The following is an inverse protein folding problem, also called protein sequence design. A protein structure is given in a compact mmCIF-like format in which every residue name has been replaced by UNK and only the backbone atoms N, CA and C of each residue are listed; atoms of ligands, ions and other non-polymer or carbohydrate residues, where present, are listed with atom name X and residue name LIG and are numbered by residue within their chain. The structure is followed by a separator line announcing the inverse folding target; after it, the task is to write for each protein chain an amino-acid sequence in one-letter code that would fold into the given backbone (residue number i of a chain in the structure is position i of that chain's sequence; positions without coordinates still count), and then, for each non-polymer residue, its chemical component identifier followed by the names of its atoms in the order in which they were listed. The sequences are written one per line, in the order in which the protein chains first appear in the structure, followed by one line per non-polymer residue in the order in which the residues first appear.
data_IF_886067754391
#
_entry.id   IF_886067754391
#
_cell.length_a   1.000
_cell.length_b   1.000
_cell.length_c   1.000
_cell.angle_alpha   90.00
_cell.angle_beta   90.00
_cell.angle_gamma   90.00
#
_symmetry.space_group_name_H-M   'P 1'
#
loop_
_entity.id
_entity.type
_entity.pdbx_description
1 polymer ?
#
# COMPACT_ATOMS: atom_id res chain seq x y z
N UNK A 1 -3.98 -21.10 -59.37
CA UNK A 1 -2.73 -22.20 -60.46
C UNK A 1 -3.60 -23.42 -58.92
N UNK A 2 -2.90 -23.01 -57.92
CA UNK A 2 -3.30 -23.93 -56.66
C UNK A 2 -4.33 -24.82 -56.13
N UNK A 3 -5.78 -23.80 -56.45
CA UNK A 3 -6.59 -24.61 -56.04
C UNK A 3 -7.33 -25.90 -57.10
N UNK A 4 -7.02 -25.91 -58.52
CA UNK A 4 -6.88 -26.94 -59.01
C UNK A 4 -6.44 -28.29 -58.82
N UNK A 5 -5.04 -28.16 -58.59
CA UNK A 5 -4.01 -29.31 -57.91
C UNK A 5 -4.33 -29.90 -56.23
N UNK A 6 -5.02 -29.34 -55.67
CA UNK A 6 -5.52 -29.47 -54.48
C UNK A 6 -6.94 -30.16 -54.53
N UNK A 7 -8.02 -29.56 -55.53
CA UNK A 7 -9.42 -30.03 -55.79
C UNK A 7 -8.86 -31.75 -56.48
N UNK A 8 -8.05 -31.96 -57.51
CA UNK A 8 -7.81 -33.07 -57.98
C UNK A 8 -7.08 -33.77 -56.91
N UNK A 9 -6.13 -33.37 -55.96
CA UNK A 9 -5.47 -34.42 -55.10
C UNK A 9 -6.66 -34.99 -54.06
N UNK A 10 -7.82 -34.11 -53.96
CA UNK A 10 -9.13 -34.21 -52.93
C UNK A 10 -9.78 -35.34 -53.51
N UNK A 11 -9.79 -35.37 -55.06
CA UNK A 11 -10.74 -36.66 -55.73
C UNK A 11 -10.08 -37.59 -55.51
N UNK A 12 -8.50 -37.97 -55.80
CA UNK A 12 -8.15 -38.80 -55.93
C UNK A 12 -8.03 -39.74 -54.40
N UNK A 13 -7.92 -38.91 -53.29
CA UNK A 13 -8.14 -39.41 -52.46
C UNK A 13 -9.10 -39.87 -52.16
N UNK A 14 -10.74 -39.40 -52.11
CA UNK A 14 -11.66 -39.98 -51.83
C UNK A 14 -11.79 -41.03 -52.76
N UNK A 15 -11.30 -40.96 -54.51
CA UNK A 15 -11.87 -42.29 -55.25
C UNK A 15 -10.65 -43.44 -54.61
N UNK A 16 -9.83 -43.36 -54.22
CA UNK A 16 -8.52 -44.08 -53.40
C UNK A 16 -9.41 -44.83 -52.57
N UNK A 17 -10.18 -44.54 -51.12
CA UNK A 17 -11.02 -44.60 -49.96
C UNK A 17 -11.91 -45.28 -50.22
N UNK A 18 -12.81 -44.44 -51.61
CA UNK A 18 -13.89 -45.89 -52.52
C UNK A 18 -13.92 -47.16 -52.74
N UNK A 19 -12.72 -47.19 -53.32
CA UNK A 19 -11.85 -48.24 -54.12
C UNK A 19 -11.44 -49.46 -53.21
N UNK A 20 -11.15 -48.79 -52.00
CA UNK A 20 -10.22 -50.00 -50.99
C UNK A 20 -11.36 -50.73 -50.42
N UNK A 21 -12.71 -49.47 -49.82
CA UNK A 21 -13.70 -49.88 -48.99
C UNK A 21 -14.46 -51.03 -49.87
N UNK A 22 -14.69 -50.93 -51.10
CA UNK A 22 -15.51 -51.56 -51.82
C UNK A 22 -14.30 -53.01 -51.95
N UNK A 23 -13.39 -52.84 -52.32
CA UNK A 23 -12.75 -54.22 -52.07
C UNK A 23 -12.95 -54.82 -51.08
N UNK A 24 -12.37 -54.48 -49.88
CA UNK A 24 -12.75 -54.88 -48.58
C UNK A 24 -13.81 -55.52 -48.45
N UNK A 25 -15.00 -54.82 -48.67
CA UNK A 25 -16.44 -55.48 -48.45
C UNK A 25 -16.09 -56.67 -49.80
N UNK A 26 -15.60 -56.71 -50.84
CA UNK A 26 -15.64 -57.94 -51.98
C UNK A 26 -14.87 -59.14 -50.98
N UNK A 27 -13.96 -58.89 -50.65
CA UNK A 27 -13.26 -59.50 -50.07
C UNK A 27 -13.59 -60.62 -48.43
N UNK A 28 -14.84 -59.78 -47.98
CA UNK A 28 -15.19 -60.17 -46.59
C UNK A 28 -16.50 -60.80 -47.24
N UNK A 29 -16.81 -61.04 -48.19
CA UNK A 29 -17.88 -61.81 -48.90
C UNK A 29 -19.44 -60.92 -48.46
N UNK A 30 -18.97 -59.54 -48.24
CA UNK A 30 -20.17 -58.88 -47.87
C UNK A 30 -20.39 -57.68 -49.22
N UNK A 31 -21.67 -57.30 -49.74
CA UNK A 31 -22.62 -56.77 -50.66
C UNK A 31 -21.76 -55.32 -50.35
N UNK A 32 -21.19 -54.58 -51.47
CA UNK A 32 -20.41 -53.33 -51.50
C UNK A 32 -21.82 -52.48 -51.32
N UNK A 33 -21.77 -51.81 -50.45
CA UNK A 33 -23.42 -50.58 -50.14
C UNK A 33 -22.40 -49.27 -50.49
N UNK A 34 -23.10 -48.02 -51.34
CA UNK A 34 -22.71 -46.98 -51.98
C UNK A 34 -22.88 -46.45 -49.95
N UNK A 35 -23.94 -46.88 -49.85
CA UNK A 35 -24.58 -45.27 -48.64
C UNK A 35 -23.12 -45.64 -47.40
N UNK A 36 -22.95 -46.76 -47.07
CA UNK A 36 -21.76 -47.36 -46.30
C UNK A 36 -20.40 -46.24 -46.44
N UNK A 37 -20.34 -46.44 -47.97
CA UNK A 37 -19.08 -45.64 -48.18
C UNK A 37 -19.34 -44.59 -48.24
N UNK A 38 -20.24 -43.52 -48.47
CA UNK A 38 -20.62 -42.28 -48.65
C UNK A 38 -20.22 -41.45 -46.78
N UNK A 39 -20.77 -42.93 -46.20
CA UNK A 39 -20.86 -42.56 -45.10
C UNK A 39 -19.28 -42.42 -44.17
N UNK A 40 -18.81 -43.53 -44.70
CA UNK A 40 -17.14 -43.52 -44.35
C UNK A 40 -16.72 -42.46 -44.79
N UNK A 41 -16.70 -42.19 -45.86
CA UNK A 41 -16.23 -40.74 -46.74
C UNK A 41 -16.44 -39.62 -45.97
N UNK A 42 -17.47 -39.27 -45.69
CA UNK A 42 -18.30 -38.40 -44.77
C UNK A 42 -17.45 -37.75 -43.05
N UNK A 43 -17.67 -39.18 -42.56
CA UNK A 43 -16.73 -39.45 -41.18
C UNK A 43 -15.03 -38.48 -41.42
N UNK A 44 -14.62 -39.39 -42.46
CA UNK A 44 -12.99 -39.10 -42.60
C UNK A 44 -12.71 -37.78 -43.29
N UNK A 45 -13.47 -36.71 -43.97
CA UNK A 45 -13.31 -35.62 -44.16
C UNK A 45 -13.98 -34.74 -43.34
N UNK A 46 -14.92 -34.97 -42.31
CA UNK A 46 -15.45 -34.16 -41.62
C UNK A 46 -14.30 -33.97 -40.39
N UNK A 47 -13.98 -34.93 -39.76
CA UNK A 47 -12.87 -35.00 -39.40
C UNK A 47 -11.75 -34.15 -39.38
N UNK A 48 -11.20 -34.54 -40.75
CA UNK A 48 -10.50 -33.59 -41.06
C UNK A 48 -10.32 -32.01 -41.75
N UNK A 49 -11.66 -31.72 -41.68
CA UNK A 49 -12.14 -30.38 -42.00
C UNK A 49 -12.35 -29.71 -40.06
N UNK A 50 -12.42 -30.57 -39.43
CA UNK A 50 -12.33 -30.06 -38.01
C UNK A 50 -10.92 -29.78 -37.39
N UNK A 51 -10.25 -30.60 -37.24
CA UNK A 51 -8.62 -30.62 -37.48
C UNK A 51 -7.86 -29.08 -38.39
N UNK A 52 -8.29 -29.19 -39.36
CA UNK A 52 -7.75 -28.18 -39.89
C UNK A 52 -8.24 -26.83 -39.89
N UNK A 53 -9.94 -26.85 -39.40
CA UNK A 53 -10.14 -25.64 -39.11
C UNK A 53 -9.78 -25.21 -37.53
N UNK A 54 -9.71 -25.98 -36.79
CA UNK A 54 -9.06 -25.41 -34.86
C UNK A 54 -7.77 -25.22 -35.35
N UNK A 55 -7.01 -26.02 -36.32
CA UNK A 55 -5.04 -25.81 -36.53
C UNK A 55 -5.73 -24.57 -37.21
N UNK A 56 -6.16 -23.69 -38.24
CA UNK A 56 -6.22 -22.32 -38.49
C UNK A 56 -6.60 -21.21 -37.44
N UNK A 57 -7.43 -21.63 -36.87
CA UNK A 57 -7.79 -20.81 -35.90
C UNK A 57 -6.77 -20.37 -34.61
N UNK A 58 -6.48 -21.67 -34.34
CA UNK A 58 -5.31 -21.37 -33.44
C UNK A 58 -4.28 -20.60 -33.93
N UNK A 59 -3.69 -20.84 -34.82
CA UNK A 59 -2.37 -20.22 -35.77
C UNK A 59 -2.99 -18.66 -36.18
N UNK A 60 -3.93 -18.30 -36.30
CA UNK A 60 -3.98 -16.98 -36.24
C UNK A 60 -4.45 -16.39 -34.92
N UNK A 61 -5.05 -16.84 -34.26
CA UNK A 61 -5.34 -16.10 -32.44
C UNK A 61 -3.78 -16.22 -32.37
N UNK A 62 -2.88 -17.25 -32.24
CA UNK A 62 -1.30 -16.89 -31.95
C UNK A 62 -0.66 -15.90 -32.59
N UNK A 63 -0.76 -15.51 -33.71
CA UNK A 63 -0.18 -14.66 -35.02
C UNK A 63 -0.46 -13.25 -34.47
N UNK A 64 -2.00 -12.82 -34.67
CA UNK A 64 -2.63 -11.60 -34.29
C UNK A 64 -3.00 -10.79 -33.05
N UNK A 65 -3.15 -12.16 -31.93
CA UNK A 65 -3.44 -11.40 -30.78
C UNK A 65 -2.02 -11.19 -29.74
N UNK A 66 -2.16 -9.73 -30.10
CA UNK A 66 -0.65 -9.18 -28.97
C UNK A 66 -1.31 -8.58 -28.15
N UNK A 67 -0.52 -9.70 -26.50
CA UNK A 67 -0.70 -9.70 -25.03
C UNK A 67 -0.06 -8.79 -24.28
N UNK A 68 -0.87 -7.56 -23.51
CA UNK A 68 -2.27 -8.03 -23.25
C UNK A 68 -3.06 -6.52 -24.17
N UNK A 69 -4.27 -7.34 -24.48
CA UNK A 69 -4.94 -6.68 -25.36
C UNK A 69 -5.68 -5.25 -24.29
N UNK A 70 -5.93 -3.83 -25.07
CA UNK A 70 -6.11 -2.49 -24.66
C UNK A 70 -7.50 -2.60 -24.04
N UNK A 71 -8.22 -3.73 -24.33
CA UNK A 71 -9.84 -4.17 -24.50
C UNK A 71 -10.38 -5.18 -24.55
N UNK A 72 -10.79 -5.76 -23.80
CA UNK A 72 -11.91 -6.77 -24.06
C UNK A 72 -12.87 -7.22 -25.60
N UNK A 73 -13.30 -5.91 -25.99
CA UNK A 73 -13.75 -5.79 -27.07
C UNK A 73 -12.79 -5.92 -28.52
N UNK A 74 -11.64 -5.48 -28.41
CA UNK A 74 -10.22 -5.99 -29.07
C UNK A 74 -10.11 -7.38 -29.63
N UNK A 75 -9.98 -7.78 -28.00
CA UNK A 75 -9.85 -9.51 -28.21
C UNK A 75 -11.27 -10.22 -28.87
N UNK A 76 -12.16 -9.64 -28.34
CA UNK A 76 -13.37 -10.33 -28.85
C UNK A 76 -13.56 -10.28 -30.38
N UNK A 77 -13.24 -9.68 -30.99
CA UNK A 77 -13.29 -8.82 -32.29
C UNK A 77 -12.33 -9.69 -33.14
N UNK A 78 -11.29 -9.59 -32.51
CA UNK A 78 -10.23 -10.76 -33.08
C UNK A 78 -10.64 -12.43 -33.06
N UNK A 79 -11.05 -12.52 -31.75
CA UNK A 79 -11.66 -13.87 -32.06
C UNK A 79 -12.67 -14.23 -32.83
N UNK A 80 -13.58 -13.23 -33.20
CA UNK A 80 -14.96 -13.41 -33.95
C UNK A 80 -14.28 -13.74 -35.42
N UNK A 81 -13.40 -12.75 -36.08
CA UNK A 81 -13.02 -12.83 -37.30
C UNK A 81 -12.25 -14.23 -37.39
N UNK A 82 -11.55 -14.63 -36.36
CA UNK A 82 -10.58 -15.96 -36.62
C UNK A 82 -11.96 -17.17 -36.64
N UNK A 83 -12.75 -17.30 -35.53
CA UNK A 83 -13.87 -18.27 -35.52
C UNK A 83 -14.77 -18.25 -37.04
N UNK A 84 -15.28 -17.14 -37.76
CA UNK A 84 -16.20 -17.43 -38.66
C UNK A 84 -15.09 -17.48 -39.68
N UNK A 85 -14.05 -17.34 -39.71
CA UNK A 85 -12.98 -18.02 -40.85
C UNK A 85 -12.84 -19.65 -40.42
N UNK A 86 -13.16 -19.82 -39.63
CA UNK A 86 -12.30 -21.87 -39.41
C UNK A 86 -13.81 -22.25 -39.56
N UNK A 87 -15.29 -21.55 -39.15
CA UNK A 87 -16.05 -22.37 -39.93
C UNK A 87 -16.08 -21.76 -41.08
N UNK A 88 -15.74 -21.37 -41.66
CA UNK A 88 -16.10 -20.89 -43.59
C UNK A 88 -14.91 -22.23 -43.94
N UNK A 89 -14.23 -22.72 -43.21
CA UNK A 89 -13.03 -23.52 -43.81
C UNK A 89 -13.31 -24.66 -43.03
N UNK A 90 -14.51 -24.96 -42.56
CA UNK A 90 -15.35 -26.32 -42.12
C UNK A 90 -16.35 -26.55 -42.86
N UNK A 91 -17.30 -25.62 -43.19
CA UNK A 91 -18.01 -25.47 -43.98
C UNK A 91 -17.98 -26.12 -45.37
N UNK A 92 -16.76 -25.50 -46.36
CA UNK A 92 -16.52 -25.75 -47.30
C UNK A 92 -15.32 -27.13 -47.56
N UNK A 93 -15.33 -27.69 -46.22
CA UNK A 93 -14.80 -29.35 -46.41
C UNK A 93 -15.58 -30.19 -46.09
N UNK A 94 -16.68 -29.80 -44.73
CA UNK A 94 -17.53 -30.77 -44.49
C UNK A 94 -18.47 -31.30 -45.64
N UNK A 95 -18.93 -32.16 -45.18
CA UNK A 95 -20.24 -32.98 -45.69
C UNK A 95 -20.74 -33.71 -45.11
N UNK A 96 -22.86 -33.82 -45.17
CA UNK A 96 -23.59 -35.39 -44.54
C UNK A 96 -22.99 -35.17 -43.26
N UNK A 97 -22.64 -34.27 -42.48
CA UNK A 97 -22.30 -34.16 -41.21
C UNK A 97 -23.82 -34.18 -40.07
N UNK A 98 -24.02 -35.68 -40.27
CA UNK A 98 -26.04 -36.17 -39.08
C UNK A 98 -25.46 -35.45 -37.75
N UNK A 99 -27.04 -34.58 -37.68
CA UNK A 99 -26.59 -33.89 -36.37
C UNK A 99 -25.93 -33.07 -35.35
N UNK A 100 -24.72 -32.66 -36.74
CA UNK A 100 -24.25 -31.55 -36.58
C UNK A 100 -23.18 -31.93 -35.34
N UNK A 101 -22.71 -32.90 -35.53
CA UNK A 101 -21.78 -33.60 -34.53
C UNK A 101 -20.40 -32.96 -34.84
N UNK A 102 -19.88 -32.91 -35.76
CA UNK A 102 -18.71 -32.60 -35.79
C UNK A 102 -18.27 -30.81 -35.90
N UNK A 103 -19.66 -30.11 -36.53
CA UNK A 103 -19.98 -29.02 -35.92
C UNK A 103 -19.77 -28.66 -34.63
N UNK A 104 -20.74 -29.47 -33.46
CA UNK A 104 -20.00 -29.30 -32.14
C UNK A 104 -19.01 -29.37 -31.52
N UNK A 105 -18.34 -30.49 -32.51
CA UNK A 105 -17.26 -30.57 -31.99
C UNK A 105 -15.93 -29.68 -32.45
N UNK A 106 -16.32 -29.21 -33.03
CA UNK A 106 -15.29 -27.88 -33.83
C UNK A 106 -15.66 -26.54 -32.98
N UNK A 107 -16.87 -26.44 -32.67
CA UNK A 107 -17.50 -24.74 -31.60
C UNK A 107 -16.72 -25.16 -30.33
N UNK A 108 -16.57 -26.76 -29.82
CA UNK A 108 -15.90 -26.56 -28.49
C UNK A 108 -14.84 -26.70 -28.27
N UNK A 109 -13.65 -26.85 -29.40
CA UNK A 109 -11.95 -26.46 -29.63
C UNK A 109 -12.25 -25.47 -29.67
N UNK A 110 -12.71 -25.12 -30.76
CA UNK A 110 -12.52 -23.14 -30.66
C UNK A 110 -12.68 -22.42 -29.22
N UNK A 111 -14.05 -23.00 -28.58
CA UNK A 111 -14.53 -22.38 -27.23
C UNK A 111 -13.38 -22.38 -25.99
N UNK A 112 -12.82 -23.72 -26.36
CA UNK A 112 -11.49 -24.05 -25.58
C UNK A 112 -10.33 -23.12 -25.61
N UNK A 113 -10.19 -23.38 -26.69
CA UNK A 113 -9.02 -22.32 -27.20
C UNK A 113 -8.56 -21.12 -26.94
N UNK A 114 -10.19 -20.40 -27.23
CA UNK A 114 -10.62 -19.12 -26.81
C UNK A 114 -10.27 -18.46 -25.00
N UNK A 115 -11.03 -19.56 -24.68
CA UNK A 115 -10.53 -19.44 -23.52
C UNK A 115 -9.46 -19.52 -22.16
N UNK A 116 -8.60 -20.54 -23.15
CA UNK A 116 -6.98 -20.67 -23.50
C UNK A 116 -6.21 -19.02 -23.49
N UNK A 117 -7.02 -18.35 -24.47
CA UNK A 117 -6.18 -17.29 -24.72
C UNK A 117 -6.53 -16.06 -23.99
N UNK A 118 -7.65 -15.98 -23.84
CA UNK A 118 -8.25 -15.11 -22.91
C UNK A 118 -7.51 -15.12 -21.47
N UNK A 119 -7.84 -16.50 -20.91
CA UNK A 119 -6.99 -16.55 -19.53
C UNK A 119 -4.98 -15.81 -19.57
N UNK A 120 -4.48 -16.47 -21.10
CA UNK A 120 -3.44 -15.56 -21.28
C UNK A 120 -3.35 -13.99 -21.18
N UNK A 121 -3.97 -13.26 -21.92
CA UNK A 121 -4.46 -12.30 -21.68
C UNK A 121 -4.70 -11.48 -20.73
N UNK A 122 -5.64 -11.93 -19.63
CA UNK A 122 -5.87 -11.71 -18.33
C UNK A 122 -4.29 -11.60 -17.62
N UNK A 123 -3.63 -12.60 -17.72
CA UNK A 123 -2.33 -13.26 -16.90
C UNK A 123 -1.46 -12.28 -17.09
N UNK A 124 -1.20 -11.77 -18.51
CA UNK A 124 -0.55 -10.76 -18.94
C UNK A 124 -0.81 -9.29 -19.08
N UNK A 125 -1.91 -9.03 -18.54
CA UNK A 125 -2.52 -7.94 -18.15
C UNK A 125 -2.29 -7.45 -16.61
N UNK A 126 -2.21 -8.92 -15.72
CA UNK A 126 -1.84 -8.85 -14.47
C UNK A 126 -0.84 -8.87 -14.12
N UNK A 127 0.23 -8.88 -14.78
CA UNK A 127 1.61 -8.71 -14.86
C UNK A 127 1.98 -7.61 -15.17
N UNK A 128 1.63 -6.89 -16.03
CA UNK A 128 1.78 -5.70 -16.81
C UNK A 128 1.39 -4.59 -15.77
N UNK A 129 0.42 -4.79 -14.75
CA UNK A 129 -0.29 -3.77 -14.22
C UNK A 129 0.80 -3.53 -12.64
N UNK A 130 1.05 -4.94 -11.89
CA UNK A 130 1.61 -5.78 -11.09
C UNK A 130 2.95 -5.19 -11.19
N UNK A 131 3.81 -4.74 -12.21
CA UNK A 131 5.06 -4.64 -12.52
C UNK A 131 4.75 -3.11 -12.21
N UNK A 132 4.22 -2.05 -13.16
CA UNK A 132 4.16 -0.83 -13.84
C UNK A 132 3.94 -0.34 -11.95
N UNK A 133 2.60 -1.00 -10.89
CA UNK A 133 2.57 -0.23 -10.22
C UNK A 133 3.67 -1.19 -8.71
N UNK A 134 4.47 -1.73 -8.91
CA UNK A 134 5.40 -2.01 -8.18
C UNK A 134 6.58 -1.00 -8.33
N UNK A 135 6.44 -0.56 -9.35
CA UNK A 135 7.42 0.56 -9.88
C UNK A 135 7.39 2.10 -9.42
N UNK A 136 5.60 1.93 -9.85
CA UNK A 136 5.60 3.50 -9.26
C UNK A 136 5.00 3.77 -7.56
N UNK A 137 5.14 2.48 -7.08
CA UNK A 137 5.30 2.61 -5.16
C UNK A 137 6.74 2.02 -4.72
N UNK A 138 7.38 1.97 -5.44
CA UNK A 138 8.71 1.53 -4.93
C UNK A 138 8.83 2.87 -3.82
N UNK A 139 9.60 4.13 -4.37
CA UNK A 139 9.72 4.96 -3.42
C UNK A 139 8.76 5.20 -1.54
N UNK A 140 7.44 4.97 -2.61
CA UNK A 140 6.78 4.99 -0.51
C UNK A 140 6.55 3.19 0.20
N UNK A 141 6.80 2.45 -0.59
CA UNK A 141 7.15 0.97 0.08
C UNK A 141 8.82 1.46 0.85
N UNK A 142 9.62 2.00 0.05
CA UNK A 142 11.26 2.33 1.32
C UNK A 142 10.33 3.30 2.19
N UNK A 143 9.87 4.42 1.92
CA UNK A 143 8.91 5.58 2.58
C UNK A 143 8.62 4.68 4.30
N UNK A 144 7.35 3.80 3.47
CA UNK A 144 6.94 3.00 4.56
C UNK A 144 7.54 2.28 5.56
N UNK A 145 8.56 1.29 4.94
CA UNK A 145 9.81 0.38 5.84
C UNK A 145 10.31 1.10 6.79
N UNK A 146 10.87 2.53 5.93
CA UNK A 146 12.08 3.37 7.15
C UNK A 146 11.02 3.79 7.77
N UNK A 147 9.81 3.88 8.22
CA UNK A 147 8.68 4.49 9.07
C UNK A 147 9.00 5.88 8.94
N UNK A 148 9.40 6.44 7.58
CA UNK A 148 8.92 8.06 7.49
C UNK A 148 7.86 8.47 7.97
N UNK A 149 6.76 7.93 8.30
CA UNK A 149 5.42 8.18 8.25
C UNK A 149 4.97 8.24 9.26
N UNK A 150 5.56 7.50 10.61
CA UNK A 150 5.66 7.99 11.76
C UNK A 150 5.90 9.26 12.73
N UNK A 151 5.54 10.41 12.06
CA UNK A 151 5.73 11.07 12.60
C UNK A 151 3.89 12.44 12.80
N UNK A 152 3.94 13.32 13.52
CA UNK A 152 2.94 14.02 13.80
C UNK A 152 2.62 14.88 12.01
N UNK A 153 1.28 14.75 11.60
CA UNK A 153 0.72 15.05 10.33
C UNK A 153 1.22 13.81 9.13
N UNK A 154 2.19 12.89 9.62
CA UNK A 154 2.03 11.77 8.63
C UNK A 154 0.99 11.66 7.58
N UNK A 155 -0.05 10.87 8.11
CA UNK A 155 -1.26 10.90 7.52
C UNK A 155 -0.89 11.83 6.20
N UNK A 156 -1.47 12.74 6.38
CA UNK A 156 -0.95 14.25 5.49
C UNK A 156 -0.28 13.68 4.11
N UNK A 157 0.90 13.42 5.00
CA UNK A 157 2.22 13.22 3.52
C UNK A 157 1.41 11.71 2.67
N UNK A 158 1.25 11.07 3.25
CA UNK A 158 1.11 9.82 2.78
C UNK A 158 0.14 9.80 1.63
N UNK A 159 -1.04 10.22 1.88
CA UNK A 159 -2.48 10.37 1.04
C UNK A 159 -2.05 11.25 -0.41
N UNK A 160 -1.38 12.59 -0.64
CA UNK A 160 -1.41 12.63 -1.74
C UNK A 160 0.06 11.85 -2.45
N UNK A 161 0.84 11.24 -2.00
CA UNK A 161 2.04 10.18 -2.88
C UNK A 161 1.33 9.24 -3.40
N UNK A 162 0.19 8.62 -2.73
CA UNK A 162 -0.81 7.85 -3.17
C UNK A 162 -1.52 8.25 -4.14
N UNK A 163 -2.24 9.61 -4.49
CA UNK A 163 -3.07 9.75 -5.24
C UNK A 163 -1.91 10.31 -6.53
N UNK A 164 -1.05 10.60 -6.18
CA UNK A 164 0.02 11.02 -7.51
C UNK A 164 0.54 9.45 -8.20
N UNK A 165 0.53 7.95 -7.25
CA UNK A 165 0.71 6.84 -7.84
C UNK A 165 -0.88 6.38 -8.61
N UNK A 166 -1.77 6.51 -7.95
CA UNK A 166 -2.84 6.29 -8.84
C UNK A 166 -3.01 7.31 -10.31
N UNK A 167 -2.97 8.67 -10.12
CA UNK A 167 -2.65 9.10 -11.46
C UNK A 167 -1.74 8.60 -12.80
N UNK A 168 -0.51 8.63 -12.43
CA UNK A 168 0.19 7.80 -12.90
C UNK A 168 0.31 6.49 -13.55
N UNK A 169 -0.40 5.81 -12.57
CA UNK A 169 -1.44 4.31 -13.40
C UNK A 169 -2.37 4.58 -14.21
N UNK A 170 -3.15 5.69 -13.88
CA UNK A 170 -4.73 5.99 -14.77
C UNK A 170 -3.70 6.32 -16.09
N UNK A 171 -2.80 7.40 -16.09
CA UNK A 171 -2.27 7.43 -17.71
C UNK A 171 -1.77 6.44 -18.20
N UNK A 172 -1.41 5.52 -17.68
CA UNK A 172 -0.54 4.55 -19.09
C UNK A 172 -1.85 3.72 -19.77
N UNK A 173 -2.04 3.44 -21.14
CA UNK A 173 -3.24 2.84 -22.23
C UNK A 173 -2.74 1.39 -22.01
N UNK A 174 -1.71 1.04 -21.55
CA UNK A 174 -0.85 -0.47 -22.05
C UNK A 174 -1.39 -1.93 -20.35
N UNK A 175 -2.75 -1.08 -19.94
CA UNK A 175 -2.92 -1.82 -18.78
C UNK A 175 -3.78 -3.27 -19.18
N UNK A 176 -4.29 -3.07 -20.45
CA UNK A 176 -5.07 -4.24 -20.52
C UNK A 176 -6.30 -4.06 -19.66
N UNK A 177 -7.19 -5.88 -19.82
CA UNK A 177 -8.73 -5.74 -19.66
C UNK A 177 -8.45 -6.20 -18.04
N UNK A 178 -7.36 -5.95 -17.25
CA UNK A 178 -7.70 -6.58 -15.59
C UNK A 178 -6.85 -5.39 -15.20
N UNK A 179 -6.93 -4.02 -15.73
CA UNK A 179 -6.33 -2.76 -14.92
C UNK A 179 -6.71 -2.54 -14.37
N UNK A 180 -8.10 -2.27 -13.72
CA UNK A 180 -9.14 -1.79 -12.75
C UNK A 180 -9.15 -2.36 -12.04
N UNK A 181 -9.27 -4.02 -12.02
CA UNK A 181 -9.16 -5.08 -11.22
C UNK A 181 -7.71 -4.70 -10.17
N UNK A 182 -7.08 -4.83 -10.71
CA UNK A 182 -5.49 -5.01 -10.33
C UNK A 182 -5.16 -3.71 -9.72
N UNK A 183 -5.86 -2.49 -9.94
CA UNK A 183 -5.72 -1.26 -9.23
C UNK A 183 -6.41 -1.27 -7.56
N UNK A 184 -7.90 -1.60 -8.01
CA UNK A 184 -8.50 -1.82 -6.78
C UNK A 184 -8.25 -2.91 -5.45
N UNK A 185 -7.54 -3.97 -5.83
CA UNK A 185 -6.46 -5.10 -4.80
C UNK A 185 -5.87 -4.36 -4.45
N UNK A 186 -4.75 -3.18 -5.39
CA UNK A 186 -3.75 -2.51 -4.84
C UNK A 186 -4.04 -0.92 -3.43
N UNK A 187 -5.10 -0.78 -3.86
CA UNK A 187 -5.79 0.39 -3.00
C UNK A 187 -6.22 0.07 -1.83
N UNK A 188 -7.18 -1.12 -1.92
CA UNK A 188 -7.20 -2.04 -0.68
C UNK A 188 -6.66 -2.23 0.17
N UNK A 189 -4.73 -3.10 -0.35
CA UNK A 189 -4.15 -3.29 0.63
C UNK A 189 -3.47 -1.62 1.12
N UNK A 190 -3.50 -0.92 0.38
CA UNK A 190 -2.75 0.57 1.06
C UNK A 190 -3.80 0.78 1.57
N UNK A 191 -4.84 0.98 1.81
CA UNK A 191 -5.87 1.35 2.83
C UNK A 191 -5.65 0.78 4.00
N UNK A 192 -5.37 -0.37 4.35
CA UNK A 192 -5.27 -0.83 5.43
C UNK A 192 -4.04 -0.11 6.17
N UNK A 193 -2.82 -0.27 5.45
CA UNK A 193 -1.35 0.69 5.84
C UNK A 193 -1.92 2.66 5.85
N UNK A 194 -2.51 3.11 5.73
CA UNK A 194 -2.96 4.29 5.57
C UNK A 194 -3.53 4.17 6.85
N UNK A 195 -5.02 3.35 7.19
CA UNK A 195 -5.75 3.30 8.40
C UNK A 195 -4.61 3.16 10.01
N UNK A 196 -3.20 2.47 9.56
CA UNK A 196 -2.58 2.32 10.44
C UNK A 196 -1.55 3.19 10.59
N UNK A 197 -1.27 4.31 9.88
CA UNK A 197 -0.51 5.08 9.97
C UNK A 197 -1.23 6.61 10.55
N UNK A 198 -2.60 6.15 10.20
CA UNK A 198 -3.95 7.67 10.38
C UNK A 198 -3.94 7.24 12.37
N UNK A 199 -4.38 5.83 12.69
CA UNK A 199 -4.35 6.05 13.99
C UNK A 199 -2.78 6.21 14.57
N UNK A 200 -1.54 5.69 14.35
CA UNK A 200 -0.34 6.11 14.53
C UNK A 200 -0.24 7.99 14.86
N UNK A 201 -0.90 8.59 14.03
CA UNK A 201 -0.13 10.07 14.07
C UNK A 201 -1.82 10.80 14.89
N UNK A 202 -2.90 10.34 15.17
CA UNK A 202 -3.65 10.52 16.39
C UNK A 202 -3.30 10.19 17.19
N UNK A 203 -2.27 9.23 17.86
CA UNK A 203 -2.06 8.45 19.01
C UNK A 203 -1.00 9.36 19.63
N UNK A 204 0.49 10.01 18.59
CA UNK A 204 1.17 11.25 18.51
C UNK A 204 0.87 12.26 18.69
N UNK A 205 -0.32 12.88 18.37
CA UNK A 205 -0.67 14.12 18.81
C UNK A 205 -1.47 14.45 19.53
N UNK A 206 -1.80 13.26 20.57
CA UNK A 206 -2.12 13.12 21.86
C UNK A 206 -1.26 12.98 22.67
N UNK A 207 -0.11 12.56 22.63
CA UNK A 207 0.75 12.40 23.29
C UNK A 207 1.65 13.48 23.32
N UNK A 208 1.43 14.63 22.37
CA UNK A 208 2.44 15.69 22.32
C UNK A 208 1.44 16.58 23.18
N UNK A 209 -0.05 16.72 23.19
CA UNK A 209 -0.90 17.44 23.82
C UNK A 209 -1.07 17.36 25.33
N UNK A 210 -0.70 16.09 26.01
CA UNK A 210 -0.37 15.34 27.28
C UNK A 210 0.66 16.00 27.70
N UNK A 211 1.76 15.71 26.70
CA UNK A 211 3.61 16.56 27.35
C UNK A 211 3.46 18.26 27.55
N UNK A 212 2.73 18.57 26.57
CA UNK A 212 2.63 20.16 26.97
C UNK A 212 1.55 20.51 28.19
N UNK A 213 0.69 19.31 28.41
CA UNK A 213 -0.22 19.84 30.10
C UNK A 213 0.77 19.52 31.11
N UNK A 214 1.51 18.45 30.66
CA UNK A 214 2.29 18.15 32.04
C UNK A 214 3.22 19.23 31.92
N UNK A 215 4.11 19.68 31.43
CA UNK A 215 4.84 20.70 30.97
C UNK A 215 4.19 21.89 31.83
N UNK A 216 3.13 22.32 31.54
CA UNK A 216 2.07 23.84 31.89
C UNK A 216 1.98 23.69 33.39
N UNK A 217 1.28 22.37 33.93
CA UNK A 217 0.93 22.14 35.35
C UNK A 217 2.84 21.99 36.09
N UNK A 218 3.62 21.52 35.48
CA UNK A 218 4.95 21.71 36.75
C UNK A 218 5.56 23.20 36.44
N UNK A 219 5.45 23.92 35.42
CA UNK A 219 5.68 25.45 35.40
C UNK A 219 4.54 25.81 36.53
N UNK A 220 3.24 25.90 36.76
CA UNK A 220 2.42 26.12 37.31
C UNK A 220 3.11 25.68 38.94
N UNK A 221 3.15 24.98 39.65
CA UNK A 221 3.53 24.20 40.73
C UNK A 221 5.28 24.84 41.11
N UNK A 222 5.90 24.47 40.15
CA UNK A 222 7.45 25.51 40.42
C UNK A 222 6.96 27.20 40.66
N UNK A 223 6.14 27.99 40.25
CA UNK A 223 6.35 28.80 39.82
C UNK A 223 5.23 29.67 41.40
N UNK A 224 3.97 28.49 41.95
CA UNK A 224 3.63 28.35 43.20
C UNK A 224 4.57 28.06 44.51
N UNK A 225 5.13 27.26 43.85
CA UNK A 225 6.16 26.95 45.18
C UNK A 225 7.23 28.09 45.36
N UNK A 226 7.68 28.54 44.16
CA UNK A 226 8.99 29.94 44.64
C UNK A 226 8.10 31.00 45.07
N UNK A 227 6.83 31.15 45.14
CA UNK A 227 5.91 32.41 45.70
C UNK A 227 6.32 31.96 47.06
N UNK A 228 5.34 31.07 47.30
CA UNK A 228 5.52 30.77 49.23
C UNK A 228 6.99 30.49 49.44
N UNK A 229 7.78 30.29 48.70
CA UNK A 229 9.72 30.76 49.77
C UNK A 229 9.57 31.53 49.34
N UNK A 230 9.44 32.78 48.68
CA UNK A 230 9.48 34.27 48.69
C UNK A 230 8.38 35.06 49.98
N UNK A 231 7.24 34.37 50.30
CA UNK A 231 6.15 34.96 51.36
C UNK A 231 6.88 34.26 52.37
N UNK A 232 7.68 32.96 52.91
CA UNK A 232 8.11 32.69 53.94
C UNK A 232 9.47 33.75 54.45
N UNK A 233 10.39 33.48 53.47
CA UNK A 233 11.23 34.52 53.56
C UNK A 233 11.10 35.73 54.26
N UNK A 234 10.30 36.05 53.89
CA UNK A 234 9.76 37.92 53.44
C UNK A 234 9.05 38.28 55.29
N UNK A 235 8.47 37.13 55.83
CA UNK A 235 7.83 36.55 57.32
C UNK A 235 8.92 36.86 57.68
N UNK A 236 9.43 35.62 57.71
CA UNK A 236 11.32 35.26 58.47
C UNK A 236 12.22 36.88 58.88
N UNK A 237 12.20 37.56 57.78
CA UNK A 237 12.84 38.49 57.47
C UNK A 237 12.23 39.77 58.54
N UNK A 238 10.81 39.59 58.89
CA UNK A 238 10.08 40.52 59.42
C UNK A 238 10.16 39.76 60.92
N UNK A 239 10.24 39.24 61.09
CA UNK A 239 10.22 38.58 62.61
C UNK A 239 11.58 38.35 63.00
N UNK A 240 12.53 38.45 62.23
CA UNK A 240 14.19 38.66 62.37
C UNK A 240 14.07 40.16 62.79
N UNK A 241 13.57 40.90 61.92
CA UNK A 241 13.80 42.66 62.34
C UNK A 241 13.09 42.50 63.62
N UNK A 242 12.14 42.15 63.92
CA UNK A 242 11.03 42.19 65.27
C UNK A 242 11.82 41.71 66.88
N UNK A 243 12.90 40.59 65.94
CA UNK A 243 13.84 40.52 67.25
C UNK A 243 14.43 41.45 67.77
N UNK A 244 15.77 41.56 66.36
CA UNK A 244 16.40 42.83 66.44
C UNK A 244 16.17 44.02 66.90
N UNK A 245 15.26 44.44 66.44
CA UNK A 245 14.42 45.74 67.47
C UNK A 245 14.26 45.58 68.91
N UNK A 246 13.50 43.93 69.30
CA UNK A 246 13.60 43.90 70.30
C UNK A 246 15.02 44.05 71.09
N UNK A 247 15.40 43.56 70.84
CA UNK A 247 17.09 43.46 71.37
C UNK A 247 17.41 44.52 71.01
N UNK A 248 17.81 45.06 70.48
CA UNK A 248 18.13 46.84 70.60
C UNK A 248 17.13 47.52 71.18
N UNK A 249 15.90 47.21 71.68
CA UNK A 249 14.81 48.03 72.39
C UNK A 249 15.52 48.14 73.93
N UNK A 250 15.85 47.39 74.44
CA UNK A 250 16.33 47.40 75.75
C UNK A 250 17.65 47.86 76.24
N UNK A 251 18.18 48.50 75.18
CA UNK A 251 20.16 48.78 75.63
C UNK A 251 20.03 49.87 74.40
N UNK A 252 19.05 50.79 73.24
CA UNK A 252 19.11 51.79 73.05
C UNK A 252 18.84 53.29 73.66
N UNK A 253 18.11 53.17 74.60
CA UNK A 253 17.28 54.04 75.48
C UNK A 253 18.55 54.41 76.40
N UNK A 254 19.16 53.21 76.95
CA UNK A 254 20.52 53.26 77.89
C UNK A 254 21.39 53.91 77.58
N UNK A 255 21.50 53.30 76.28
CA UNK A 255 22.63 53.75 75.27
C UNK A 255 23.16 55.37 74.75
N UNK A 256 21.45 56.01 74.58
CA UNK A 256 21.03 57.50 73.91
C UNK A 256 21.32 57.95 75.13
N UNK A 257 20.87 57.62 76.62
CA UNK A 257 21.00 58.45 77.34
C UNK A 257 22.66 58.66 78.52
N UNK A 258 23.44 57.57 77.70
CA UNK A 258 24.80 57.66 78.33
C UNK A 258 25.59 58.26 77.11
N UNK A 259 25.17 58.48 75.92
CA UNK A 259 25.62 59.64 75.19
C UNK A 259 25.36 61.20 75.55
N UNK A 260 24.31 61.39 76.39
CA UNK A 260 23.74 62.71 76.78
C UNK A 260 24.55 63.01 78.40
N UNK A 261 25.41 62.11 78.73
CA UNK A 261 25.92 62.09 79.93
C UNK A 261 27.61 62.24 79.64
N UNK A 262 27.58 62.28 78.14
CA UNK A 262 29.14 62.56 78.06
C UNK A 262 29.32 64.12 78.21
N UNK A 263 29.89 65.02 79.24
CA UNK A 263 30.36 65.65 79.57
C UNK A 263 31.46 64.94 80.95
N UNK A 264 32.57 65.13 80.16
CA UNK A 264 33.66 65.20 80.69
C UNK A 264 34.06 63.38 81.99
N UNK A 265 34.06 62.57 80.67
CA UNK A 265 35.11 61.28 81.00
C UNK A 265 35.95 61.06 80.14
N UNK A 266 37.56 61.01 80.84
CA UNK A 266 38.35 61.35 79.80
C UNK A 266 38.70 59.69 78.78
N UNK A 267 39.27 60.00 77.86
CA UNK A 267 39.34 59.07 76.78
C UNK A 267 39.72 57.37 77.07
N UNK A 268 40.43 57.47 78.35
CA UNK A 268 40.99 56.16 78.48
C UNK A 268 40.34 55.14 78.94
N UNK A 269 38.47 55.59 79.77
CA UNK A 269 38.08 54.71 80.19
C UNK A 269 37.01 54.07 79.30
N UNK A 270 36.73 55.21 78.01
CA UNK A 270 35.74 54.49 77.02
C UNK A 270 36.27 53.34 76.38
N UNK A 271 37.57 52.96 76.20
CA UNK A 271 38.04 51.62 75.47
C UNK A 271 38.44 50.83 76.69
N UNK A 272 38.06 50.55 77.90
CA UNK A 272 38.39 50.11 78.99
C UNK A 272 36.58 49.16 78.85
N UNK A 273 35.80 50.03 78.49
CA UNK A 273 33.94 49.43 78.38
C UNK A 273 34.04 48.55 76.95
N UNK A 274 34.22 49.44 76.64
CA UNK A 274 34.79 48.95 74.82
C UNK A 274 35.21 47.81 74.76
N UNK A 275 36.08 47.45 75.18
CA UNK A 275 36.96 46.25 75.33
C UNK A 275 35.91 44.74 75.68
N UNK A 276 34.97 45.44 77.07
CA UNK A 276 34.86 44.54 77.96
C UNK A 276 33.45 43.97 77.40
N UNK A 277 32.74 45.06 76.62
CA UNK A 277 31.25 45.15 75.74
C UNK A 277 31.56 43.71 74.60
N UNK A 278 32.84 44.16 74.06
CA UNK A 278 33.08 43.41 72.96
C UNK A 278 33.32 41.66 73.49
N UNK A 279 34.32 41.70 74.41
CA UNK A 279 34.57 40.28 75.12
C UNK A 279 33.08 39.18 75.38
N UNK A 280 32.07 40.43 75.72
CA UNK A 280 30.67 40.08 76.59
C UNK A 280 29.95 39.56 75.63
N UNK A 281 30.27 40.38 74.16
CA UNK A 281 29.17 39.52 73.08
C UNK A 281 30.09 38.67 72.46
N UNK A 282 31.16 38.51 72.05
CA UNK A 282 31.99 37.78 71.74
C UNK A 282 31.40 36.00 72.63
N UNK A 283 31.49 36.34 73.76
CA UNK A 283 31.28 35.06 74.87
C UNK A 283 29.89 34.44 74.69
N UNK A 284 28.80 35.47 74.25
CA UNK A 284 27.68 34.71 73.82
C UNK A 284 27.40 34.41 72.59
N UNK A 285 27.37 34.79 71.52
CA UNK A 285 27.76 34.50 70.04
C UNK A 285 28.60 32.88 69.71
N UNK A 286 29.57 32.63 70.79
CA UNK A 286 30.37 31.54 70.79
C UNK A 286 29.81 30.18 71.57
N UNK A 287 28.71 30.51 72.44
CA UNK A 287 27.27 29.12 73.00
C UNK A 287 26.54 29.16 72.43
N UNK A 288 25.88 29.63 71.12
CA UNK A 288 24.81 28.83 70.31
C UNK A 288 25.19 28.34 69.00
N UNK A 289 26.33 27.83 68.96
CA UNK A 289 26.91 26.86 67.82
C UNK A 289 26.70 25.59 68.53
#
# INVERSE_FOLDING_TARGET
MFCGLLANLCLFLVFGNLAEKYTEAINNGQVPCMENAVLYLSENENKAAVEKASEYYETEMAKRVVFPTETMDQFMDLNKECEEKAVDIFITRSFKDKDHHFQKELMGRIQKKKNEFLKKNEDASVAYCDDLLAKLSEDLDKALTAGSYVVPGGYQLFKPEMDKIVGKYNEDTKKGIKGDEVLQRFLKNKEVTGDTILTSDKALDENERIKEGIYEEELLTRQGCAWQAKLYAAQISDLEKEQADQETAWYTPVWESLKSVEVDVAPSLFNFGAGMVKKAISSFQNKEK
#
